data_IF_790342105774
#
_entry.id   IF_790342105774
#
_cell.length_a   1.000
_cell.length_b   1.000
_cell.length_c   1.000
_cell.angle_alpha   90.00
_cell.angle_beta   90.00
_cell.angle_gamma   90.00
#
_symmetry.space_group_name_H-M   'P 1'
#
loop_
_entity.id
_entity.type
_entity.pdbx_description
1 polymer ?
#
# COMPACT_ATOMS: atom_id res chain seq x y z
N UNK A 1 -11.03 -0.59 5.77
CA UNK A 1 -11.16 -1.96 6.43
C UNK A 1 -10.36 -2.68 7.75
N UNK A 2 -10.97 -2.74 8.59
CA UNK A 2 -9.93 -3.13 9.62
C UNK A 2 -9.84 -4.53 10.07
N UNK A 3 -8.45 -4.40 9.78
CA UNK A 3 -7.73 -6.14 9.64
C UNK A 3 -7.59 -6.26 11.13
N UNK A 4 -7.97 -7.33 11.78
CA UNK A 4 -7.94 -7.12 13.33
C UNK A 4 -6.63 -7.90 13.67
N UNK A 5 -6.06 -8.56 13.11
CA UNK A 5 -4.86 -9.17 12.79
C UNK A 5 -3.77 -8.59 13.45
N UNK A 6 -3.72 -7.37 12.25
CA UNK A 6 -2.46 -6.13 12.04
C UNK A 6 -2.63 -5.21 13.59
N UNK A 7 -4.20 -5.09 13.61
CA UNK A 7 -4.41 -4.27 14.99
C UNK A 7 -3.98 -4.79 15.98
N UNK A 8 -4.02 -6.03 16.64
CA UNK A 8 -3.55 -7.03 17.32
C UNK A 8 -1.93 -7.10 17.63
N UNK A 9 -1.38 -7.41 16.37
CA UNK A 9 0.06 -7.27 16.30
C UNK A 9 0.61 -5.98 16.67
N UNK A 10 -0.16 -4.85 16.67
CA UNK A 10 0.48 -3.40 16.50
C UNK A 10 0.13 -3.42 18.53
N UNK A 11 -0.91 -4.00 18.83
CA UNK A 11 -1.12 -3.49 20.05
C UNK A 11 0.08 -4.63 21.05
N UNK A 12 -0.34 -5.78 20.69
CA UNK A 12 0.88 -6.72 21.18
C UNK A 12 2.08 -6.05 21.29
N UNK A 13 2.64 -5.27 20.40
CA UNK A 13 4.36 -5.04 20.15
C UNK A 13 4.12 -3.48 20.89
N UNK A 14 3.02 -3.16 21.55
CA UNK A 14 3.22 -1.33 22.39
C UNK A 14 3.14 -0.36 21.69
N UNK A 15 2.72 -0.77 20.20
CA UNK A 15 2.63 0.26 19.87
C UNK A 15 1.41 1.41 20.44
N UNK A 16 1.92 2.93 20.23
CA UNK A 16 0.70 3.83 20.53
C UNK A 16 -0.71 3.96 19.52
N UNK A 17 -2.20 3.30 20.06
CA UNK A 17 -3.21 3.63 19.50
C UNK A 17 -3.38 4.64 18.19
N UNK A 18 -2.60 5.85 18.55
CA UNK A 18 -2.87 7.04 17.28
C UNK A 18 -1.87 6.52 16.08
N UNK A 19 -0.75 5.56 16.37
CA UNK A 19 -0.39 4.96 14.84
C UNK A 19 -1.00 3.94 14.11
N UNK A 20 -2.26 3.30 14.69
CA UNK A 20 -2.63 2.03 14.17
C UNK A 20 -3.12 2.83 12.89
N UNK A 21 -2.97 1.32 11.81
CA UNK A 21 -3.34 1.67 10.64
C UNK A 21 -4.71 1.68 10.01
N UNK A 22 -5.44 1.26 11.68
CA UNK A 22 -7.35 0.99 11.54
C UNK A 22 -7.76 1.96 11.14
N UNK A 23 -7.16 3.58 11.71
CA UNK A 23 -7.49 4.68 11.48
C UNK A 23 -7.09 5.28 10.28
N UNK A 24 -6.55 4.61 8.84
CA UNK A 24 -5.82 5.44 7.86
C UNK A 24 -7.47 5.34 7.02
N UNK A 25 -7.87 4.58 7.01
CA UNK A 25 -9.40 3.87 5.82
C UNK A 25 -10.00 4.53 6.53
N UNK A 26 -11.58 4.92 5.59
CA UNK A 26 -13.14 5.25 6.03
C UNK A 26 -13.36 4.06 6.36
N UNK A 27 -14.96 4.09 7.03
CA UNK A 27 -15.48 3.05 8.04
C UNK A 27 -15.88 2.58 6.76
N UNK A 28 -15.99 0.80 6.88
CA UNK A 28 -16.46 0.55 6.11
C UNK A 28 -18.24 -0.08 6.61
N UNK A 29 -18.97 0.34 5.99
CA UNK A 29 -20.57 0.05 6.28
C UNK A 29 -20.80 -1.45 6.17
N UNK A 30 -20.28 -2.12 4.94
CA UNK A 30 -20.74 -3.42 4.17
C UNK A 30 -20.08 -3.65 2.57
N UNK A 31 -20.04 -4.77 3.11
CA UNK A 31 -19.66 -4.83 1.30
C UNK A 31 -20.46 -6.53 0.96
N UNK A 32 -20.79 -6.04 -0.57
CA UNK A 32 -21.72 -7.64 -1.04
C UNK A 32 -20.89 -7.83 -2.41
N UNK A 33 -20.16 -8.92 -2.49
CA UNK A 33 -19.32 -9.52 -3.55
C UNK A 33 -20.23 -9.84 -4.84
N UNK A 34 -21.15 -10.73 -4.52
CA UNK A 34 -21.95 -10.92 -5.77
C UNK A 34 -23.80 -11.10 -5.15
N UNK A 35 -24.66 -11.20 -6.09
CA UNK A 35 -26.03 -11.01 -5.92
C UNK A 35 -26.47 -13.09 -5.68
N UNK A 36 -25.63 -13.41 -6.59
CA UNK A 36 -25.86 -14.86 -5.88
C UNK A 36 -25.34 -15.07 -4.64
N UNK A 37 -26.50 -15.44 -3.62
CA UNK A 37 -26.01 -16.10 -2.17
C UNK A 37 -25.16 -17.36 -2.27
N UNK A 38 -24.95 -17.99 -3.33
CA UNK A 38 -23.98 -19.79 -3.29
C UNK A 38 -22.79 -19.03 -4.29
N UNK A 39 -22.68 -17.65 -4.87
CA UNK A 39 -21.24 -17.46 -5.19
C UNK A 39 -20.16 -16.98 -4.42
N UNK A 40 -19.15 -16.92 -4.66
CA UNK A 40 -17.97 -16.13 -3.82
C UNK A 40 -17.18 -15.72 -5.05
N UNK A 41 -17.44 -15.20 -5.93
CA UNK A 41 -16.79 -14.66 -7.23
C UNK A 41 -17.30 -13.34 -7.16
N UNK A 42 -16.16 -12.32 -7.56
CA UNK A 42 -17.37 -11.07 -7.59
C UNK A 42 -17.38 -10.92 -9.17
N UNK A 43 -19.03 -10.45 -8.90
CA UNK A 43 -19.73 -9.97 -10.23
C UNK A 43 -19.66 -8.49 -10.47
N UNK A 44 -20.74 -8.03 -11.83
CA UNK A 44 -20.94 -6.92 -12.00
C UNK A 44 -21.45 -6.37 -11.21
N UNK A 45 -21.98 -6.67 -10.03
CA UNK A 45 -23.23 -6.16 -9.04
C UNK A 45 -22.28 -5.81 -7.87
N UNK A 46 -21.16 -6.25 -7.53
CA UNK A 46 -20.26 -6.32 -6.50
C UNK A 46 -20.68 -4.50 -5.83
N UNK A 47 -20.91 -4.71 -4.48
CA UNK A 47 -21.35 -3.09 -3.79
C UNK A 47 -20.44 -3.02 -2.50
N UNK A 48 -19.51 -2.08 -2.37
CA UNK A 48 -18.60 -1.53 -1.49
C UNK A 48 -19.39 -0.17 -0.65
N UNK A 49 -19.62 -0.29 0.56
CA UNK A 49 -20.56 0.69 1.50
C UNK A 49 -19.52 1.65 2.28
N UNK A 50 -19.19 2.56 2.13
CA UNK A 50 -17.54 3.37 2.88
C UNK A 50 -18.63 4.41 3.67
N UNK A 51 -17.68 5.12 4.46
CA UNK A 51 -17.75 6.41 5.30
C UNK A 51 -18.05 7.18 4.11
N UNK A 52 -18.76 8.42 4.47
CA UNK A 52 -19.10 9.76 3.25
C UNK A 52 -17.97 10.76 3.69
N UNK A 53 -16.61 10.75 3.09
CA UNK A 53 -16.20 11.72 3.70
C UNK A 53 -16.47 13.13 3.62
N UNK A 54 -17.20 12.81 2.76
CA UNK A 54 -17.32 14.40 2.71
C UNK A 54 -18.39 15.42 3.32
N UNK A 55 -18.96 14.47 4.46
CA UNK A 55 -19.70 15.18 5.16
C UNK A 55 -18.76 15.38 6.22
N UNK A 56 -17.81 15.20 6.34
CA UNK A 56 -16.60 15.49 7.10
C UNK A 56 -15.65 16.48 7.08
N UNK A 57 -15.94 17.44 5.50
CA UNK A 57 -15.36 17.75 4.80
C UNK A 57 -13.87 17.42 4.32
N UNK A 58 -13.66 16.25 4.32
CA UNK A 58 -12.74 16.05 3.22
C UNK A 58 -12.92 15.85 1.56
N UNK A 59 -12.04 16.86 0.91
CA UNK A 59 -11.75 17.33 -0.41
C UNK A 59 -11.04 15.92 -1.31
N UNK A 60 -11.62 15.53 -2.84
CA UNK A 60 -10.44 15.15 -3.49
C UNK A 60 -9.88 16.27 -4.48
N UNK A 61 -8.13 16.47 -3.77
CA UNK A 61 -7.61 17.26 -4.40
C UNK A 61 -7.48 17.13 -6.01
N UNK A 62 -7.23 17.56 -6.55
CA UNK A 62 -6.53 17.92 -8.20
C UNK A 62 -4.88 17.51 -8.36
N UNK A 63 -5.67 16.14 -8.88
CA UNK A 63 -3.78 15.64 -9.28
C UNK A 63 -2.93 16.36 -10.31
N UNK A 64 -3.06 16.78 -10.65
CA UNK A 64 -2.28 18.19 -11.25
C UNK A 64 -1.75 18.79 -10.91
N UNK A 65 -1.94 19.35 -9.89
CA UNK A 65 -1.49 20.33 -8.93
C UNK A 65 -0.74 19.56 -7.92
N UNK A 66 -1.31 18.37 -7.08
CA UNK A 66 -0.32 17.63 -5.84
C UNK A 66 -1.19 18.17 -4.33
N UNK A 67 0.28 17.46 -3.99
CA UNK A 67 0.00 18.05 -2.40
C UNK A 67 0.91 19.11 -1.89
N UNK A 68 0.28 19.67 -0.92
CA UNK A 68 1.62 20.71 -0.50
C UNK A 68 2.39 19.97 0.35
N UNK A 69 3.53 20.72 1.04
CA UNK A 69 4.99 19.97 1.44
C UNK A 69 4.43 19.01 3.08
N UNK A 70 3.54 19.60 3.69
CA UNK A 70 3.20 19.38 5.34
C UNK A 70 2.07 17.99 5.05
N UNK A 71 1.19 18.28 3.65
CA UNK A 71 0.27 17.07 3.81
C UNK A 71 0.73 15.89 2.75
N UNK A 72 1.95 16.32 2.19
CA UNK A 72 2.80 15.12 1.54
C UNK A 72 3.57 14.02 2.52
N UNK A 73 4.18 14.97 3.31
CA UNK A 73 4.85 14.39 4.41
C UNK A 73 3.79 13.46 5.46
N UNK A 74 2.52 13.46 5.99
CA UNK A 74 1.69 13.19 6.43
C UNK A 74 1.55 12.14 5.85
N UNK A 75 1.11 12.07 4.58
CA UNK A 75 0.42 11.18 3.88
C UNK A 75 1.62 9.85 3.53
N UNK A 76 2.88 10.09 2.96
CA UNK A 76 4.25 9.33 3.19
C UNK A 76 4.37 8.62 4.30
N UNK A 77 4.25 9.39 5.49
CA UNK A 77 3.81 8.83 6.82
C UNK A 77 3.25 7.62 7.34
N UNK A 78 2.25 7.67 6.54
CA UNK A 78 0.99 7.34 6.78
C UNK A 78 0.79 5.94 6.24
N UNK A 79 1.60 6.33 4.73
CA UNK A 79 1.78 5.05 4.03
C UNK A 79 3.19 4.05 4.15
N UNK A 80 3.45 4.33 4.62
CA UNK A 80 5.23 3.58 5.32
C UNK A 80 4.86 2.90 6.30
N UNK A 81 3.72 3.55 7.47
CA UNK A 81 3.27 2.88 8.85
C UNK A 81 2.31 1.69 8.07
N UNK A 82 1.45 2.20 6.95
CA UNK A 82 0.79 0.74 6.87
C UNK A 82 1.63 -0.39 5.98
N UNK A 83 2.74 0.63 4.91
CA UNK A 83 3.41 -1.10 4.67
C UNK A 83 4.66 -1.67 5.74
N UNK A 84 5.19 -0.70 6.40
CA UNK A 84 6.16 -1.63 7.13
C UNK A 84 5.33 -2.40 8.09
N UNK A 85 3.91 -1.85 8.63
CA UNK A 85 3.25 -2.65 9.69
C UNK A 85 3.13 -4.29 8.99
N UNK A 86 2.51 -4.74 8.03
CA UNK A 86 2.53 -5.66 6.99
C UNK A 86 3.65 -6.55 6.68
N UNK A 87 4.79 -6.05 6.97
CA UNK A 87 6.10 -6.45 6.37
C UNK A 87 6.93 -6.86 7.80
N UNK A 88 6.51 -6.05 8.61
CA UNK A 88 7.20 -6.76 10.18
C UNK A 88 6.37 -7.47 10.46
N UNK A 89 5.09 -7.64 10.51
CA UNK A 89 4.46 -8.87 10.82
C UNK A 89 4.91 -10.12 9.82
N UNK A 90 5.45 -9.98 8.53
CA UNK A 90 5.75 -11.28 7.61
C UNK A 90 7.12 -11.71 8.50
N UNK A 91 7.67 -10.51 8.87
CA UNK A 91 9.38 -11.21 9.37
C UNK A 91 8.96 -11.41 10.73
N UNK A 92 8.25 -11.09 11.74
CA UNK A 92 8.09 -11.59 13.10
C UNK A 92 7.45 -12.67 13.07
N UNK A 93 6.03 -12.62 12.36
CA UNK A 93 4.78 -13.85 12.13
C UNK A 93 4.58 -14.79 11.41
N UNK A 94 5.47 -14.92 10.25
CA UNK A 94 5.51 -15.42 8.87
C UNK A 94 3.97 -16.31 8.81
N UNK A 95 4.23 -17.06 9.90
CA UNK A 95 3.05 -18.28 10.02
C UNK A 95 1.50 -17.19 10.18
N UNK A 96 1.38 -16.15 10.87
CA UNK A 96 -0.04 -15.41 10.87
C UNK A 96 -0.15 -14.71 9.62
N UNK A 97 1.21 -14.61 8.87
CA UNK A 97 0.97 -13.53 7.91
C UNK A 97 0.52 -14.24 6.89
N UNK A 98 1.00 -15.63 6.24
CA UNK A 98 0.62 -16.77 5.45
C UNK A 98 -0.77 -17.00 5.08
N UNK A 99 -1.06 -17.28 6.58
CA UNK A 99 -2.51 -17.89 6.79
C UNK A 99 -3.84 -16.86 6.81
N UNK A 100 -3.26 -15.22 7.31
CA UNK A 100 -4.00 -14.48 8.06
C UNK A 100 -4.35 -13.03 6.69
N UNK A 101 -3.37 -12.78 6.72
CA UNK A 101 -2.74 -11.79 5.51
C UNK A 101 -2.39 -12.19 3.71
N UNK A 102 -1.86 -13.32 3.32
CA UNK A 102 -1.68 -13.56 2.37
C UNK A 102 -2.50 -13.58 1.32
N UNK A 103 -3.54 -14.65 1.98
CA UNK A 103 -5.21 -14.47 1.44
C UNK A 103 -5.81 -13.43 0.58
N UNK A 104 -5.76 -12.35 1.46
CA UNK A 104 -6.17 -10.94 1.41
C UNK A 104 -5.40 -10.25 0.40
N UNK A 105 -4.18 -10.90 -0.39
CA UNK A 105 -3.60 -9.99 -1.29
C UNK A 105 -3.16 -10.75 -2.53
N UNK A 106 -3.18 -9.66 -3.33
CA UNK A 106 -3.23 -10.61 -5.14
C UNK A 106 -1.60 -9.93 -5.69
N UNK A 107 -0.86 -10.97 -6.11
CA UNK A 107 0.09 -10.46 -6.80
C UNK A 107 -0.14 -9.40 -7.94
N UNK A 108 -0.16 -8.41 -8.26
CA UNK A 108 0.02 -7.28 -8.73
C UNK A 108 1.09 -8.10 -9.80
N UNK A 109 0.65 -8.41 -11.08
CA UNK A 109 1.94 -8.78 -12.17
C UNK A 109 2.21 -7.44 -12.92
N UNK A 110 1.59 -6.28 -12.54
CA UNK A 110 2.48 -4.92 -12.41
C UNK A 110 3.22 -4.81 -14.13
N UNK A 111 4.63 -4.23 -13.77
CA UNK A 111 5.37 -3.66 -15.16
C UNK A 111 5.95 -5.07 -15.65
N UNK A 112 5.91 -6.34 -14.82
CA UNK A 112 6.61 -7.34 -15.33
C UNK A 112 5.64 -8.39 -16.25
N UNK A 113 4.43 -7.81 -16.43
CA UNK A 113 3.76 -7.83 -17.78
C UNK A 113 3.89 -7.09 -19.19
N UNK A 114 5.07 -5.99 -18.39
CA UNK A 114 5.23 -4.93 -20.17
C UNK A 114 6.52 -5.89 -20.40
N UNK A 115 6.96 -5.67 -21.66
CA UNK A 115 8.54 -5.49 -22.27
C UNK A 115 9.01 -4.79 -21.10
N UNK A 116 10.55 -5.78 -21.33
CA UNK A 116 12.09 -4.80 -20.23
C UNK A 116 12.24 -3.63 -20.68
N UNK A 117 11.99 -2.99 -21.60
CA UNK A 117 12.37 -1.93 -21.96
C UNK A 117 11.38 -0.82 -21.44
N UNK A 118 10.07 -0.98 -21.04
CA UNK A 118 9.43 -0.40 -20.31
C UNK A 118 9.35 0.00 -18.91
N UNK A 119 9.69 -1.38 -18.52
CA UNK A 119 10.42 -1.19 -17.01
C UNK A 119 11.66 -0.11 -16.94
N UNK A 120 12.57 -0.56 -17.74
CA UNK A 120 13.56 0.55 -17.90
C UNK A 120 13.32 1.97 -18.02
N UNK A 121 12.89 2.14 -19.13
CA UNK A 121 12.66 3.44 -19.54
C UNK A 121 11.77 3.95 -17.93
N UNK A 122 10.96 3.47 -17.54
CA UNK A 122 10.28 4.06 -16.34
C UNK A 122 11.58 4.40 -15.34
N UNK A 123 12.11 3.76 -14.79
CA UNK A 123 13.23 3.55 -14.12
C UNK A 123 13.62 4.29 -14.79
N UNK A 124 14.42 4.90 -15.70
CA UNK A 124 15.30 5.88 -16.32
C UNK A 124 14.63 6.85 -15.70
N UNK A 125 13.69 7.40 -15.82
CA UNK A 125 12.95 8.35 -16.37
C UNK A 125 12.48 8.92 -14.66
N UNK A 126 12.33 8.00 -13.76
CA UNK A 126 12.74 8.10 -12.44
C UNK A 126 13.70 9.00 -12.05
N UNK A 127 15.25 8.32 -12.04
CA UNK A 127 15.93 8.53 -12.08
C UNK A 127 16.79 9.87 -12.35
N UNK A 128 16.61 10.15 -13.58
CA UNK A 128 16.71 11.65 -14.15
C UNK A 128 15.78 12.34 -13.41
N UNK A 129 14.43 12.89 -13.08
CA UNK A 129 13.43 13.38 -12.34
C UNK A 129 14.28 13.93 -10.81
N UNK A 130 14.59 12.61 -10.19
CA UNK A 130 15.50 12.41 -9.18
C UNK A 130 16.94 13.18 -9.24
N UNK A 131 17.89 13.29 -10.00
CA UNK A 131 19.09 13.61 -9.81
C UNK A 131 18.83 15.26 -10.92
N UNK A 132 18.12 15.66 -11.10
CA UNK A 132 17.76 16.98 -11.39
C UNK A 132 17.26 17.82 -10.35
N UNK A 133 17.03 16.98 -8.64
CA UNK A 133 16.87 17.67 -7.29
C UNK A 133 17.99 17.52 -6.41
N UNK A 134 18.55 18.73 -6.37
CA UNK A 134 19.57 19.36 -5.29
C UNK A 134 19.46 18.62 -3.64
N UNK A 135 18.03 18.19 -3.48
CA UNK A 135 17.59 17.94 -2.05
C UNK A 135 17.77 16.09 -2.25
N UNK A 136 18.10 15.56 -2.90
CA UNK A 136 18.00 14.18 -3.45
C UNK A 136 19.46 14.16 -3.76
N UNK A 137 20.57 14.44 -4.04
CA UNK A 137 21.81 14.26 -3.75
C UNK A 137 22.19 13.04 -2.76
N UNK A 138 22.33 13.42 -1.29
CA UNK A 138 22.59 12.49 -0.28
C UNK A 138 21.63 11.06 -0.47
N UNK A 139 21.12 10.69 -1.38
CA UNK A 139 20.30 9.70 -1.43
C UNK A 139 20.00 9.38 -2.58
N UNK A 140 21.01 9.87 -3.56
CA UNK A 140 21.28 9.03 -5.29
C UNK A 140 21.98 7.63 -4.73
N UNK A 141 22.82 7.49 -4.16
CA UNK A 141 23.37 6.56 -4.76
C UNK A 141 23.01 5.47 -3.26
N UNK A 142 21.71 5.88 -2.89
CA UNK A 142 20.66 4.42 -2.45
C UNK A 142 19.76 4.42 -3.25
N UNK A 143 19.23 5.25 -3.76
CA UNK A 143 18.12 4.89 -5.29
C UNK A 143 18.44 4.21 -6.49
N UNK A 144 20.25 4.65 -6.49
CA UNK A 144 20.61 3.56 -7.63
C UNK A 144 20.77 1.92 -7.44
N UNK A 145 20.36 1.95 -6.23
CA UNK A 145 20.90 0.62 -5.26
C UNK A 145 19.26 -0.45 -5.89
N UNK A 146 18.12 0.55 -6.20
CA UNK A 146 16.87 -0.01 -5.92
C UNK A 146 16.81 -0.61 -7.76
N UNK A 147 17.84 -0.99 -8.39
CA UNK A 147 17.41 -0.87 -9.88
C UNK A 147 16.79 -2.70 -10.00
N UNK A 148 16.14 -3.11 -8.81
CA UNK A 148 15.51 -4.39 -9.37
C UNK A 148 14.65 -5.03 -8.54
N UNK A 149 13.70 -3.59 -7.65
CA UNK A 149 12.54 -4.16 -6.29
C UNK A 149 11.21 -4.40 -7.43
N UNK A 150 11.23 -3.87 -8.78
CA UNK A 150 9.87 -4.24 -9.75
C UNK A 150 9.99 -5.57 -10.22
N UNK A 151 10.87 -6.11 -10.42
CA UNK A 151 10.91 -7.61 -10.76
C UNK A 151 11.05 -8.07 -9.56
N UNK A 152 10.47 -9.29 -8.95
CA UNK A 152 10.66 -10.18 -7.87
C UNK A 152 10.95 -10.04 -6.53
N UNK A 153 9.88 -10.10 -5.26
CA UNK A 153 10.70 -10.72 -4.06
C UNK A 153 10.96 -11.89 -4.44
N UNK A 154 12.41 -12.19 -4.77
CA UNK A 154 12.77 -14.06 -5.11
C UNK A 154 11.33 -14.25 -3.92
N UNK A 155 11.27 -15.84 -4.84
CA UNK A 155 10.58 -16.16 -3.78
C UNK A 155 11.41 -16.52 -2.54
N UNK A 156 10.54 -16.42 -1.36
CA UNK A 156 11.41 -16.97 -0.28
C UNK A 156 10.83 -17.91 0.13
N UNK A 157 12.06 -18.89 -0.72
CA UNK A 157 11.48 -20.63 -0.58
C UNK A 157 11.28 -21.03 1.14
N UNK A 158 9.78 -21.15 1.43
CA UNK A 158 9.71 -22.10 2.29
C UNK A 158 10.31 -23.15 2.72
#
# INVERSE_FOLDING_TARGET
MKHPYLRNYLKEYGVQKAKYIDQLFPKCYGARISTDENSNAVDDDGVLIFENLKSEGYITEDRLTGFDKEAAELIVSDLARFHATTIALKLIKPGVFKEKILPCTVKNKGLEQLPEEVGKSFHDSIMEGAMEQSELEPYLPRLESFKYVFACYPDVKT
#
